data_IF_149306536406
#
_entry.id   IF_149306536406
#
_cell.length_a   1.000
_cell.length_b   1.000
_cell.length_c   1.000
_cell.angle_alpha   90.00
_cell.angle_beta   90.00
_cell.angle_gamma   90.00
#
_symmetry.space_group_name_H-M   'P 1'
#
loop_
_entity.id
_entity.type
_entity.pdbx_description
1 polymer ?
#
# COMPACT_ATOMS: atom_id res chain seq x y z
N UNK A 1 -11.09 -13.19 -8.90
CA UNK A 1 -10.24 -14.28 -8.12
C UNK A 1 -9.32 -13.09 -7.33
N UNK A 2 -9.74 -13.01 -6.07
CA UNK A 2 -8.43 -12.52 -5.41
C UNK A 2 -7.34 -13.37 -4.97
N UNK A 3 -6.14 -12.44 -4.64
CA UNK A 3 -4.99 -13.08 -3.41
C UNK A 3 -5.36 -14.67 -2.75
N UNK A 4 -6.34 -13.43 -1.82
CA UNK A 4 -6.86 -14.22 -0.58
C UNK A 4 -7.36 -16.16 -1.22
N UNK A 5 -8.22 -15.84 -2.11
CA UNK A 5 -8.89 -17.06 -2.79
C UNK A 5 -8.53 -17.74 -3.45
N UNK A 6 -6.72 -17.61 -3.96
CA UNK A 6 -5.95 -18.55 -4.43
C UNK A 6 -5.20 -19.16 -3.43
N UNK A 7 -4.23 -18.21 -2.32
CA UNK A 7 -3.64 -19.24 -1.56
C UNK A 7 -4.71 -19.66 -0.01
N UNK A 8 -5.56 -19.60 0.28
CA UNK A 8 -6.65 -20.23 0.82
C UNK A 8 -6.63 -20.28 2.29
N UNK A 9 -4.63 -19.31 2.75
CA UNK A 9 -4.57 -19.35 3.99
C UNK A 9 -5.73 -19.64 5.55
N UNK A 10 -5.51 -20.25 6.06
CA UNK A 10 -6.35 -20.36 7.63
C UNK A 10 -5.42 -18.86 7.96
N UNK A 11 -6.20 -18.41 9.03
CA UNK A 11 -6.08 -17.13 10.06
C UNK A 11 -5.53 -18.28 11.48
N UNK A 12 -4.54 -17.52 12.30
CA UNK A 12 -3.86 -17.60 14.04
C UNK A 12 -5.68 -18.38 14.36
N UNK A 13 -5.39 -19.26 15.32
CA UNK A 13 -6.19 -19.94 16.06
C UNK A 13 -6.65 -18.79 16.67
N UNK A 14 -8.44 -19.25 16.75
CA UNK A 14 -9.31 -17.66 17.33
C UNK A 14 -9.00 -17.28 18.64
N UNK A 15 -8.31 -18.60 19.33
CA UNK A 15 -8.45 -18.39 20.84
C UNK A 15 -7.41 -16.77 20.91
N UNK A 16 -6.36 -16.85 19.91
CA UNK A 16 -5.22 -15.91 20.19
C UNK A 16 -5.85 -14.22 19.20
N UNK A 17 -7.09 -14.33 18.86
CA UNK A 17 -7.75 -13.03 18.11
C UNK A 17 -8.16 -12.15 19.26
N UNK A 18 -7.64 -10.89 19.07
CA UNK A 18 -8.69 -10.20 19.17
C UNK A 18 -9.38 -9.56 18.77
N UNK A 19 -9.75 -9.64 17.67
CA UNK A 19 -10.49 -9.40 16.88
C UNK A 19 -11.25 -10.57 15.67
N UNK A 20 -12.48 -11.13 15.42
CA UNK A 20 -13.16 -11.26 14.65
C UNK A 20 -12.91 -11.12 12.94
N UNK A 21 -12.13 -12.46 12.15
CA UNK A 21 -11.87 -11.95 10.57
C UNK A 21 -12.44 -12.59 10.13
N UNK A 22 -13.29 -13.02 8.75
CA UNK A 22 -13.86 -14.08 8.38
C UNK A 22 -13.34 -14.09 7.00
N UNK A 23 -12.05 -13.06 6.91
CA UNK A 23 -11.51 -13.30 5.14
C UNK A 23 -9.70 -14.62 5.50
N UNK A 24 -9.57 -15.17 4.47
CA UNK A 24 -8.03 -15.57 4.43
C UNK A 24 -7.07 -14.55 4.97
N UNK A 25 -6.28 -15.32 5.78
CA UNK A 25 -4.76 -14.21 6.10
C UNK A 25 -3.94 -13.91 5.11
N UNK A 26 -3.94 -14.52 4.12
CA UNK A 26 -2.53 -13.96 3.24
C UNK A 26 -3.10 -14.12 1.99
N UNK A 27 -2.72 -12.89 1.38
CA UNK A 27 -1.65 -11.91 1.93
C UNK A 27 -2.30 -10.74 3.40
N UNK A 28 -1.19 -9.87 4.14
CA UNK A 28 -2.09 -8.81 4.97
C UNK A 28 -2.47 -7.95 4.23
N UNK A 29 -3.94 -7.19 3.43
CA UNK A 29 -4.43 -6.06 2.99
C UNK A 29 -3.86 -4.88 3.68
N UNK A 30 -4.22 -5.37 5.34
CA UNK A 30 -3.74 -3.79 6.27
C UNK A 30 -1.93 -3.35 5.35
N UNK A 31 -1.29 -4.48 6.09
CA UNK A 31 0.22 -4.60 5.07
C UNK A 31 0.45 -3.75 3.99
N UNK A 32 -0.12 -4.52 3.07
CA UNK A 32 0.03 -3.78 1.76
C UNK A 32 -0.80 -2.69 1.31
N UNK A 33 -1.43 -2.26 2.38
CA UNK A 33 -1.94 -0.74 2.02
C UNK A 33 -1.14 0.02 3.03
N UNK A 34 -0.78 -0.02 4.03
CA UNK A 34 0.46 0.75 4.59
C UNK A 34 1.35 1.50 4.25
N UNK A 35 1.97 -0.05 3.27
CA UNK A 35 3.13 0.25 2.17
C UNK A 35 2.89 0.79 0.89
N UNK A 36 1.40 0.67 0.61
CA UNK A 36 1.47 1.19 -0.66
C UNK A 36 1.27 3.25 -0.53
N UNK A 37 0.00 3.19 0.68
CA UNK A 37 -0.45 4.95 1.12
C UNK A 37 0.80 5.52 1.41
N UNK A 38 1.17 5.20 2.33
CA UNK A 38 2.06 6.03 3.36
C UNK A 38 3.98 6.22 2.23
N UNK A 39 4.45 4.93 1.15
CA UNK A 39 5.24 5.27 0.48
C UNK A 39 4.36 6.51 -0.67
N UNK A 40 3.40 6.11 -1.58
CA UNK A 40 2.93 6.92 -2.16
C UNK A 40 2.90 8.60 -1.67
N UNK A 41 2.73 8.91 -0.43
CA UNK A 41 2.37 10.08 0.13
C UNK A 41 3.80 10.69 0.29
N UNK A 42 5.12 9.90 0.78
CA UNK A 42 6.32 10.09 1.17
C UNK A 42 6.84 10.63 -0.66
N UNK A 43 6.13 9.75 -1.62
CA UNK A 43 6.66 9.85 -2.93
C UNK A 43 6.01 11.46 -3.42
N UNK A 44 4.64 11.77 -2.60
CA UNK A 44 4.76 13.10 -3.26
C UNK A 44 5.08 14.20 -2.62
N UNK A 45 5.62 14.14 -1.31
CA UNK A 45 6.39 15.13 -0.93
C UNK A 45 7.61 15.45 -1.24
N UNK A 46 8.52 14.28 -2.00
CA UNK A 46 9.46 14.43 -2.63
C UNK A 46 9.16 14.81 -3.97
N UNK A 47 8.41 15.19 -4.53
CA UNK A 47 8.12 15.79 -5.49
C UNK A 47 8.01 16.95 -5.57
N UNK A 48 7.60 17.63 -4.42
CA UNK A 48 7.40 19.12 -3.64
C UNK A 48 8.15 19.75 -3.26
N UNK A 49 9.53 18.79 -2.66
CA UNK A 49 10.78 19.10 -1.81
C UNK A 49 12.37 18.65 -2.02
N UNK A 50 12.48 19.64 -2.39
CA UNK A 50 14.21 19.26 -2.33
C UNK A 50 15.34 19.36 -0.92
N UNK A 51 14.22 19.27 0.10
CA UNK A 51 15.02 20.05 1.61
C UNK A 51 15.04 18.20 2.11
N UNK A 52 16.55 17.76 2.39
CA UNK A 52 16.72 16.78 2.64
C UNK A 52 16.12 16.55 4.29
N UNK A 53 15.88 17.26 5.46
CA UNK A 53 15.65 17.14 6.45
C UNK A 53 14.23 16.62 6.15
N UNK A 54 13.52 17.25 5.26
CA UNK A 54 11.69 16.87 4.85
C UNK A 54 11.94 15.90 4.49
N UNK A 55 12.67 15.32 3.47
CA UNK A 55 12.76 13.79 3.28
C UNK A 55 13.24 13.06 4.16
N UNK A 56 14.41 12.88 4.93
CA UNK A 56 14.66 12.62 6.26
C UNK A 56 13.33 11.64 6.97
N UNK A 57 13.04 12.67 7.64
CA UNK A 57 11.56 13.26 8.11
C UNK A 57 10.49 12.47 7.60
N UNK A 58 10.58 12.25 6.40
CA UNK A 58 9.17 11.65 5.58
C UNK A 58 9.53 10.34 5.82
N UNK A 59 10.71 10.07 5.47
CA UNK A 59 10.88 8.41 4.95
C UNK A 59 11.14 7.88 6.53
N UNK A 60 11.49 8.46 7.62
CA UNK A 60 11.48 7.78 9.10
C UNK A 60 9.75 7.76 9.68
N UNK A 61 8.85 8.77 9.17
CA UNK A 61 7.64 8.94 9.97
C UNK A 61 6.70 7.12 8.95
N UNK A 62 7.25 7.53 7.75
CA UNK A 62 6.37 6.18 6.63
C UNK A 62 7.27 5.11 7.12
N UNK A 63 8.18 4.73 7.60
CA UNK A 63 8.99 3.28 8.01
C UNK A 63 8.05 3.05 9.22
N UNK A 64 8.25 4.14 10.38
CA UNK A 64 7.66 3.85 11.83
C UNK A 64 6.13 3.53 11.25
N UNK A 65 5.04 4.27 10.57
CA UNK A 65 3.83 4.07 10.57
C UNK A 65 3.84 2.66 9.96
N UNK A 66 4.29 2.20 8.66
CA UNK A 66 4.10 1.13 8.30
C UNK A 66 4.63 -0.22 9.20
N UNK A 67 5.44 0.24 10.25
CA UNK A 67 5.43 -1.28 11.18
C UNK A 67 4.73 -0.81 12.76
N UNK A 68 4.56 -0.15 12.87
CA UNK A 68 3.37 0.08 13.81
C UNK A 68 2.15 -0.66 13.40
N UNK A 69 1.27 -0.63 11.99
CA UNK A 69 0.61 -1.11 11.22
C UNK A 69 0.85 -2.44 11.52
N UNK A 70 1.93 -2.81 10.90
CA UNK A 70 2.45 -4.32 10.62
C UNK A 70 2.19 -5.33 12.16
N UNK A 71 2.84 -4.48 13.15
CA UNK A 71 2.69 -4.78 14.94
C UNK A 71 1.40 -5.12 15.10
N UNK A 72 0.48 -3.90 14.70
CA UNK A 72 -0.82 -4.06 15.07
C UNK A 72 -1.21 -5.66 15.01
N UNK A 73 -0.87 -5.78 13.35
CA UNK A 73 -1.75 -6.94 12.81
C UNK A 73 -1.41 -8.48 13.55
N UNK A 74 0.23 -8.53 14.09
CA UNK A 74 0.57 -9.64 14.59
C UNK A 74 0.03 -9.36 16.04
N UNK A 75 0.19 -8.31 16.23
CA UNK A 75 -0.54 -8.31 18.40
C UNK A 75 -1.73 -8.91 17.93
N UNK A 76 -2.83 -8.11 17.39
CA UNK A 76 -4.11 -8.60 17.10
C UNK A 76 -4.26 -10.16 17.06
N UNK A 77 -3.43 -11.09 17.02
CA UNK A 77 -3.22 -12.55 16.83
C UNK A 77 -4.39 -12.83 15.02
N UNK A 78 -4.20 -11.82 14.13
CA UNK A 78 -4.95 -11.83 13.20
C UNK A 78 -4.66 -12.73 11.86
N UNK A 79 -2.88 -12.03 11.29
CA UNK A 79 -2.07 -12.22 10.66
C UNK A 79 -0.88 -12.34 11.28
N UNK A 80 -0.59 -13.98 10.57
CA UNK A 80 1.38 -14.53 10.48
C UNK A 80 2.24 -13.62 10.63
N UNK A 81 3.11 -13.31 10.67
CA UNK A 81 4.68 -11.83 10.35
C UNK A 81 4.73 -12.52 8.80
N UNK A 82 4.46 -13.87 8.36
CA UNK A 82 4.41 -14.14 6.83
C UNK A 82 3.79 -13.06 6.22
N UNK A 83 2.06 -13.32 6.57
CA UNK A 83 1.14 -12.72 5.60
C UNK A 83 1.56 -11.06 5.81
N UNK A 84 2.07 -10.61 6.82
CA UNK A 84 2.57 -9.34 6.99
C UNK A 84 3.38 -8.66 5.81
N UNK A 85 4.46 -9.30 5.93
CA UNK A 85 6.08 -9.31 4.80
C UNK A 85 5.33 -9.39 3.24
N UNK A 86 4.53 -10.49 3.32
CA UNK A 86 4.47 -10.87 1.96
C UNK A 86 3.25 -9.72 1.61
N UNK A 87 2.19 -8.82 2.50
CA UNK A 87 2.12 -7.62 2.35
C UNK A 87 2.58 -6.85 1.84
N UNK A 88 3.78 -6.26 2.95
CA UNK A 88 4.64 -5.31 2.71
C UNK A 88 5.35 -5.42 1.12
N UNK A 89 5.63 -6.40 0.88
CA UNK A 89 6.01 -6.36 -0.30
C UNK A 89 5.30 -6.37 -1.58
N UNK A 90 4.25 -6.61 -1.32
CA UNK A 90 3.01 -6.49 -2.65
C UNK A 90 2.43 -5.00 -2.58
N UNK A 91 2.55 -4.27 -1.82
CA UNK A 91 2.30 -2.70 -1.07
C UNK A 91 3.54 -2.00 -2.09
N UNK A 92 4.33 -2.58 -2.24
CA UNK A 92 5.99 -2.24 -2.07
C UNK A 92 5.92 -2.03 -4.18
N UNK A 93 5.29 -3.04 -4.43
CA UNK A 93 5.42 -3.33 -5.99
C UNK A 93 4.82 -2.87 -6.62
N UNK A 94 3.55 -2.70 -6.09
CA UNK A 94 2.24 -1.74 -6.87
C UNK A 94 2.86 0.05 -6.33
N UNK A 95 3.60 0.12 -5.88
CA UNK A 95 3.91 1.85 -5.44
C UNK A 95 5.04 1.78 -6.18
N UNK A 96 6.26 1.08 -6.73
CA UNK A 96 7.38 0.55 -7.56
C UNK A 96 6.51 1.55 -9.06
N UNK A 97 5.60 0.20 -9.21
CA UNK A 97 4.85 0.37 -11.01
C UNK A 97 4.27 1.64 -10.89
N UNK A 98 3.66 2.44 -9.77
CA UNK A 98 2.92 3.14 -9.77
C UNK A 98 3.78 4.42 -10.05
N UNK A 99 4.93 4.75 -9.68
CA UNK A 99 6.05 5.62 -9.64
C UNK A 99 6.62 5.45 -11.26
N UNK A 100 6.81 4.17 -11.53
CA UNK A 100 7.18 4.14 -12.83
C UNK A 100 6.21 4.30 -14.10
N UNK A 101 5.22 4.03 -13.88
CA UNK A 101 4.12 4.76 -14.72
C UNK A 101 3.89 6.03 -14.70
N UNK A 102 3.76 6.90 -13.40
CA UNK A 102 3.81 8.45 -13.19
C UNK A 102 5.21 8.65 -14.05
N UNK A 103 6.23 8.47 -14.14
CA UNK A 103 7.39 9.29 -14.48
C UNK A 103 7.17 9.25 -16.05
N UNK A 104 7.05 7.79 -16.53
CA UNK A 104 7.07 7.65 -18.03
C UNK A 104 6.15 8.61 -18.44
N UNK A 105 4.94 8.44 -17.86
CA UNK A 105 3.57 9.78 -18.34
C UNK A 105 4.20 10.94 -18.28
N UNK A 106 5.23 11.54 -17.17
CA UNK A 106 5.38 12.61 -17.25
C UNK A 106 6.45 13.60 -18.48
N UNK A 107 7.08 11.74 -18.95
CA UNK A 107 8.28 12.38 -19.84
C UNK A 107 7.32 12.37 -21.60
N UNK A 108 6.54 12.10 -21.41
CA UNK A 108 5.55 12.00 -22.70
C UNK A 108 5.02 12.94 -22.75
N UNK A 109 4.86 13.75 -21.54
CA UNK A 109 3.51 15.08 -21.79
C UNK A 109 3.77 16.23 -21.03
N UNK A 110 5.30 16.48 -21.16
CA UNK A 110 5.82 17.44 -20.56
C UNK A 110 5.74 18.73 -21.66
N UNK A 111 4.93 18.44 -22.77
CA UNK A 111 4.72 19.20 -23.66
C UNK A 111 3.57 20.25 -23.61
N UNK A 112 2.64 19.72 -22.68
CA UNK A 112 0.96 19.96 -22.59
C UNK A 112 1.22 20.54 -21.23
N UNK A 113 1.08 21.67 -20.89
CA UNK A 113 0.81 22.21 -19.82
C UNK A 113 0.56 21.78 -18.09
N UNK A 114 1.73 22.27 -17.38
CA UNK A 114 1.83 21.86 -16.23
C UNK A 114 0.85 21.79 -15.15
N UNK A 115 -0.39 22.69 -15.20
CA UNK A 115 -1.46 22.66 -14.17
C UNK A 115 -2.49 21.42 -14.44
N UNK A 116 -2.63 20.67 -15.41
CA UNK A 116 -3.50 19.91 -15.74
C UNK A 116 -2.88 18.47 -14.91
N UNK A 117 -1.21 18.41 -15.09
CA UNK A 117 -1.12 17.08 -14.54
C UNK A 117 -1.43 16.65 -13.20
N UNK A 118 -0.96 17.35 -12.39
CA UNK A 118 -1.09 17.04 -10.92
C UNK A 118 -2.73 16.47 -10.21
N UNK A 119 -3.61 16.97 -11.15
CA UNK A 119 -5.02 16.61 -10.79
C UNK A 119 -4.66 15.64 -11.85
N UNK A 120 -4.87 14.75 -12.61
CA UNK A 120 -4.60 13.88 -13.48
C UNK A 120 -4.00 12.73 -12.79
N UNK A 121 -3.01 12.93 -12.59
CA UNK A 121 -1.82 12.22 -11.57
C UNK A 121 -2.66 11.24 -10.20
N UNK A 122 -3.00 11.93 -9.35
CA UNK A 122 -3.74 11.98 -8.32
C UNK A 122 -5.06 11.38 -8.80
N UNK A 123 -5.72 11.63 -9.23
CA UNK A 123 -6.98 10.89 -10.20
C UNK A 123 -6.68 9.17 -10.50
N UNK A 124 -5.53 8.94 -11.22
CA UNK A 124 -4.89 8.00 -11.70
C UNK A 124 -4.81 6.72 -10.63
N UNK A 125 -3.67 7.58 -9.50
CA UNK A 125 -3.09 6.99 -8.77
C UNK A 125 -4.32 6.39 -7.48
N UNK A 126 -5.41 7.11 -6.98
CA UNK A 126 -6.53 6.88 -6.68
C UNK A 126 -7.24 5.90 -7.22
N UNK A 127 -7.44 5.79 -8.66
CA UNK A 127 -8.13 4.92 -9.50
C UNK A 127 -7.57 3.68 -9.37
N UNK A 128 -6.07 3.70 -9.66
CA UNK A 128 -5.36 2.42 -9.41
C UNK A 128 -5.39 1.72 -7.78
N UNK A 129 -4.47 2.76 -7.04
CA UNK A 129 -5.31 2.62 -5.58
C UNK A 129 -6.49 1.73 -5.29
N UNK A 130 -7.87 2.44 -5.40
CA UNK A 130 -9.10 1.54 -5.30
C UNK A 130 -9.32 0.41 -5.70
N UNK A 131 -8.95 0.39 -7.08
CA UNK A 131 -8.81 -1.39 -8.29
C UNK A 131 -8.28 -2.30 -7.51
N UNK A 132 -6.80 -1.95 -6.69
CA UNK A 132 -5.70 -2.47 -6.07
C UNK A 132 -6.71 -3.26 -5.13
N UNK A 133 -7.12 -1.98 -4.31
CA UNK A 133 -7.71 -2.60 -2.70
C UNK A 133 -9.21 -3.40 -3.33
N UNK A 134 -9.59 -3.05 -4.33
CA UNK A 134 -11.31 -3.73 -4.27
C UNK A 134 -10.74 -5.12 -5.18
N UNK A 135 -9.67 -5.12 -5.67
CA UNK A 135 -9.40 -6.49 -6.55
C UNK A 135 -8.57 -7.77 -5.27
N UNK A 136 -7.87 -7.08 -4.52
CA UNK A 136 -7.36 -7.56 -3.17
C UNK A 136 -8.32 -8.10 -1.73
N UNK A 137 -9.20 -6.70 -1.94
CA UNK A 137 -10.04 -7.33 -0.57
C UNK A 137 -11.83 -7.21 -0.78
N UNK A 138 -12.07 -6.75 -2.21
CA UNK A 138 -13.42 -6.42 -2.85
C UNK A 138 -14.93 -7.64 -3.02
N UNK A 139 -14.23 -9.01 -2.82
CA UNK A 139 -14.59 -10.22 -3.02
C UNK A 139 -14.84 -10.91 -1.50
N UNK A 140 -15.32 -10.08 -0.75
CA UNK A 140 -15.53 -11.21 0.56
C UNK A 140 -17.39 -11.37 0.55
N UNK A 141 -17.71 -12.42 0.28
CA UNK A 141 -19.46 -12.58 0.70
C UNK A 141 -19.29 -12.14 1.92
#
# INVERSE_FOLDING_TARGET
>A
LSLKQIFQRSRPDIAFRAISENSFSFPSGHATTAAFVFGFLAYLIFLGTKNTTTRVATLSSVIIMTIAVDLSRVYLGVHYTSDVIAGNLLGFLVLLLTIVLHTRWRKQHTIIGESHSRTVIISISLCIMTATLWFLFGSTP
#
